data_IF_251104284021
#
_entry.id   IF_251104284021
#
_cell.length_a   1.000
_cell.length_b   1.000
_cell.length_c   1.000
_cell.angle_alpha   90.00
_cell.angle_beta   90.00
_cell.angle_gamma   90.00
#
_symmetry.space_group_name_H-M   'P 1'
#
loop_
_entity.id
_entity.type
_entity.pdbx_description
1 polymer ?
#
# COMPACT_ATOMS: atom_id res chain seq x y z
N UNK A 1 -19.79 4.68 38.12
CA UNK A 1 -19.82 3.52 37.79
C UNK A 1 -18.51 3.30 36.68
N UNK A 2 -17.58 2.80 36.85
CA UNK A 2 -16.33 3.04 35.74
C UNK A 2 -16.55 2.54 34.68
N UNK A 3 -15.86 3.05 33.31
CA UNK A 3 -15.82 2.44 32.18
C UNK A 3 -14.63 1.57 31.94
N UNK A 4 -15.14 -0.14 32.01
CA UNK A 4 -14.08 -1.21 32.03
C UNK A 4 -13.19 -1.07 30.90
N UNK A 5 -12.04 -0.80 30.76
CA UNK A 5 -10.82 -0.86 29.29
C UNK A 5 -10.72 -2.37 28.37
N UNK A 6 -11.97 -2.93 28.29
CA UNK A 6 -12.87 -3.78 27.60
C UNK A 6 -12.99 -3.93 26.35
N UNK A 7 -12.78 -2.41 25.94
CA UNK A 7 -13.24 -2.37 24.61
C UNK A 7 -12.36 -2.61 23.46
N UNK A 8 -11.40 -2.95 23.52
CA UNK A 8 -10.14 -2.95 22.31
C UNK A 8 -10.03 -4.35 21.97
N UNK A 9 -11.37 -4.86 22.25
CA UNK A 9 -11.44 -6.64 21.80
C UNK A 9 -12.42 -6.42 20.46
N UNK A 10 -12.66 -5.04 19.72
CA UNK A 10 -13.39 -5.05 18.37
C UNK A 10 -12.79 -4.63 17.50
N UNK A 11 -11.10 -4.76 16.99
CA UNK A 11 -10.60 -3.81 15.95
C UNK A 11 -9.86 -5.89 14.99
N UNK A 12 -10.95 -6.43 14.70
CA UNK A 12 -10.24 -7.18 13.99
C UNK A 12 -10.75 -6.76 12.25
N UNK A 13 -9.48 -7.21 11.30
CA UNK A 13 -9.49 -6.91 9.78
C UNK A 13 -10.99 -7.63 9.08
N UNK A 14 -11.79 -7.37 8.49
CA UNK A 14 -13.02 -7.73 7.97
C UNK A 14 -12.95 -8.62 6.20
N UNK A 15 -11.56 -8.28 6.09
CA UNK A 15 -11.42 -8.58 4.29
C UNK A 15 -10.26 -9.46 4.53
N UNK A 16 -9.97 -10.69 4.17
CA UNK A 16 -9.96 -11.41 3.21
C UNK A 16 -8.77 -12.56 3.63
N UNK A 17 -8.31 -13.04 4.79
CA UNK A 17 -7.92 -14.46 5.10
C UNK A 17 -6.86 -14.90 4.10
N UNK A 18 -5.96 -14.28 3.66
CA UNK A 18 -4.88 -14.46 2.73
C UNK A 18 -3.65 -13.56 2.66
N UNK A 19 -2.34 -14.57 2.83
CA UNK A 19 -1.21 -13.88 2.89
C UNK A 19 -0.79 -12.82 2.05
N UNK A 20 -1.24 -11.44 2.60
CA UNK A 20 -0.81 -10.06 2.39
C UNK A 20 0.82 -10.16 2.52
N UNK A 21 1.67 -9.84 2.33
CA UNK A 21 3.31 -9.32 3.16
C UNK A 21 3.40 -7.53 3.01
N UNK A 22 3.61 -7.41 4.06
CA UNK A 22 4.08 -6.04 4.47
C UNK A 22 5.01 -5.34 3.26
N UNK A 23 4.89 -4.49 2.67
CA UNK A 23 5.70 -4.12 1.51
C UNK A 23 6.98 -3.65 2.13
N UNK A 24 8.04 -4.07 1.91
CA UNK A 24 9.46 -3.69 2.79
C UNK A 24 9.49 -2.00 2.02
N UNK A 25 10.27 -1.31 2.90
CA UNK A 25 10.36 0.36 2.67
C UNK A 25 11.21 0.80 1.79
N UNK A 26 11.81 0.09 0.87
CA UNK A 26 12.51 0.45 -0.22
C UNK A 26 11.38 0.02 -1.77
N UNK A 27 10.34 -0.55 -1.22
CA UNK A 27 9.27 -0.79 -2.56
C UNK A 27 8.57 0.55 -2.33
N UNK A 28 8.17 0.69 -0.76
CA UNK A 28 7.48 1.74 -0.80
C UNK A 28 8.14 3.43 -1.39
N UNK A 29 9.28 3.63 -1.08
CA UNK A 29 9.99 4.39 -1.79
C UNK A 29 10.06 4.63 -3.14
N UNK A 30 9.93 3.55 -4.00
CA UNK A 30 10.23 3.46 -5.24
C UNK A 30 8.28 3.42 -5.63
N UNK A 31 7.60 3.40 -5.23
CA UNK A 31 6.24 3.60 -5.21
C UNK A 31 5.78 5.57 -5.19
N UNK A 32 6.58 5.35 -4.18
CA UNK A 32 6.43 7.29 -3.52
C UNK A 32 7.19 7.97 -4.99
N UNK A 33 8.25 7.07 -5.62
CA UNK A 33 8.79 8.26 -6.54
C UNK A 33 8.33 8.01 -7.76
N UNK A 34 7.53 6.88 -8.01
CA UNK A 34 6.69 6.73 -9.26
C UNK A 34 5.80 7.91 -9.52
N UNK A 35 4.73 7.92 -7.96
CA UNK A 35 3.70 8.87 -7.86
C UNK A 35 4.44 10.23 -7.88
N UNK A 36 5.24 10.57 -7.50
CA UNK A 36 6.28 11.80 -7.51
C UNK A 36 6.66 12.16 -9.14
N UNK A 37 6.71 11.02 -9.97
CA UNK A 37 6.92 11.05 -10.86
C UNK A 37 5.72 11.16 -12.30
N UNK A 38 4.69 10.80 -11.64
CA UNK A 38 3.18 10.63 -11.65
C UNK A 38 3.36 9.70 -12.86
N UNK A 39 3.99 8.50 -12.97
CA UNK A 39 4.08 7.36 -13.71
C UNK A 39 3.63 5.98 -12.89
N UNK A 40 3.39 6.45 -11.48
CA UNK A 40 2.24 5.08 -11.06
C UNK A 40 0.91 5.27 -11.26
N UNK A 41 0.29 4.32 -11.57
CA UNK A 41 -1.05 3.48 -11.72
C UNK A 41 -1.60 2.66 -10.91
N UNK A 42 -3.18 2.22 -10.53
CA UNK A 42 -3.71 1.64 -10.20
C UNK A 42 -4.49 0.48 -11.45
N UNK A 43 -5.12 -0.64 -10.98
CA UNK A 43 -5.69 -1.35 -11.75
C UNK A 43 -6.94 -0.99 -12.60
N UNK A 44 -7.47 0.80 -12.81
CA UNK A 44 -7.80 1.49 -13.77
C UNK A 44 -7.21 2.10 -14.79
N UNK A 45 -5.78 2.29 -15.02
CA UNK A 45 -5.09 3.15 -15.26
C UNK A 45 -4.82 4.60 -14.35
N UNK A 46 -5.93 4.53 -13.60
CA UNK A 46 -5.67 6.04 -12.95
C UNK A 46 -4.78 6.48 -12.45
N UNK A 47 -4.11 8.03 -12.70
CA UNK A 47 -2.93 8.28 -11.87
C UNK A 47 -3.11 8.42 -10.63
N UNK A 48 -2.06 7.72 -9.29
CA UNK A 48 -1.86 7.61 -8.03
C UNK A 48 -1.06 9.15 -8.06
N UNK A 49 -1.38 10.13 -7.70
CA UNK A 49 -0.76 11.36 -6.98
C UNK A 49 -0.94 11.43 -5.75
N UNK A 50 -1.59 10.44 -4.85
CA UNK A 50 -1.45 10.74 -3.38
C UNK A 50 -0.39 9.40 -2.77
N UNK A 51 0.38 9.93 -2.22
CA UNK A 51 1.70 8.88 -1.50
C UNK A 51 1.19 7.87 -0.37
N UNK A 52 1.82 7.14 -0.41
CA UNK A 52 1.37 6.10 0.66
C UNK A 52 2.78 5.84 1.91
N UNK A 53 1.87 5.87 2.99
CA UNK A 53 3.11 5.79 3.95
C UNK A 53 3.61 4.34 4.35
N UNK A 54 2.67 3.17 3.97
CA UNK A 54 2.96 1.60 3.96
C UNK A 54 1.93 0.92 2.36
N UNK A 55 2.28 -0.21 2.53
CA UNK A 55 1.64 -0.74 1.97
C UNK A 55 2.09 -2.15 1.71
N UNK A 56 0.81 -2.56 1.51
CA UNK A 56 0.31 -4.76 1.42
C UNK A 56 0.37 -4.94 0.04
N UNK A 57 2.10 -6.12 0.08
CA UNK A 57 1.71 -7.20 -1.65
C UNK A 57 0.93 -7.95 -1.29
N UNK A 58 0.13 -8.97 -2.85
CA UNK A 58 0.10 -9.48 -2.73
C UNK A 58 1.33 -11.18 -2.80
N UNK A 59 1.07 -12.35 -2.53
CA UNK A 59 2.17 -13.32 -2.77
C UNK A 59 2.61 -13.11 -4.39
N UNK A 60 2.02 -12.80 -5.27
CA UNK A 60 2.24 -12.71 -6.51
C UNK A 60 3.49 -11.14 -6.75
N UNK A 61 3.08 -10.27 -5.53
CA UNK A 61 3.77 -9.35 -6.10
C UNK A 61 3.52 -8.32 -6.98
N UNK A 62 2.52 -8.37 -7.65
CA UNK A 62 1.98 -7.36 -9.05
C UNK A 62 0.97 -6.75 -8.58
N UNK A 63 0.64 -6.14 -7.28
CA UNK A 63 -0.54 -5.40 -6.64
C UNK A 63 -0.23 -5.34 -5.18
N UNK A 64 -0.27 -3.74 -5.08
CA UNK A 64 0.36 -2.97 -3.80
C UNK A 64 -1.02 -2.41 -3.64
N UNK A 65 -1.39 -2.95 -2.44
CA UNK A 65 -2.70 -2.24 -1.31
C UNK A 65 -2.37 -1.51 -0.83
N UNK A 66 -2.25 0.10 -1.04
CA UNK A 66 -1.58 1.50 -0.04
C UNK A 66 -2.35 1.57 0.67
N UNK A 67 -1.24 1.41 1.79
CA UNK A 67 -1.63 2.02 3.81
C UNK A 67 -1.71 3.46 3.78
N UNK A 68 -2.49 4.04 3.92
CA UNK A 68 -2.99 5.76 4.35
C UNK A 68 -3.55 5.76 5.69
N UNK A 69 -2.99 6.87 6.84
CA UNK A 69 -3.91 6.82 7.76
C UNK A 69 -3.55 5.63 8.27
N UNK A 70 -2.96 4.80 8.47
CA UNK A 70 -3.44 3.05 8.61
C UNK A 70 -4.03 2.74 8.78
N UNK A 71 -4.84 3.01 7.91
CA UNK A 71 -6.19 2.54 7.07
C UNK A 71 -5.95 1.73 5.90
N UNK A 72 -5.78 0.17 5.61
CA UNK A 72 -5.49 -0.34 4.28
C UNK A 72 -6.50 -0.68 3.08
N UNK A 73 -6.67 0.40 2.17
CA UNK A 73 -7.38 0.58 1.04
C UNK A 73 -7.84 -1.22 0.49
N UNK A 74 -8.58 -2.00 1.23
CA UNK A 74 -8.29 -3.50 0.43
C UNK A 74 -9.49 -3.39 -1.00
N UNK A 75 -9.36 -2.03 -1.36
CA UNK A 75 -9.93 -1.98 -2.58
C UNK A 75 -9.11 -2.54 -4.09
N UNK A 76 -9.61 -3.73 -5.13
CA UNK A 76 -8.50 -4.43 -5.78
C UNK A 76 -8.23 -3.64 -6.81
N UNK A 77 -9.54 -2.26 -7.53
CA UNK A 77 -9.38 -1.47 -8.30
C UNK A 77 -8.13 -0.13 -8.29
N UNK A 78 -7.88 -0.01 -6.89
CA UNK A 78 -7.10 1.11 -6.49
C UNK A 78 -5.64 0.75 -6.06
N UNK A 79 -5.37 -0.85 -6.37
CA UNK A 79 -4.31 -1.44 -5.77
C UNK A 79 -3.13 -0.59 -7.18
N UNK A 80 -2.35 0.04 -6.56
CA UNK A 80 -0.89 0.03 -7.44
C UNK A 80 -0.56 -1.00 -7.94
N UNK A 81 0.07 -0.85 -9.65
CA UNK A 81 0.75 -1.71 -10.70
C UNK A 81 1.74 -1.37 -10.21
N UNK A 82 2.41 -3.02 -9.92
CA UNK A 82 3.73 -3.25 -9.55
C UNK A 82 4.65 -3.28 -10.65
N UNK A 83 3.70 -4.01 -11.36
CA UNK A 83 4.58 -3.99 -12.76
C UNK A 83 4.67 -3.26 -13.67
N UNK A 84 4.04 -1.61 -13.78
CA UNK A 84 4.85 -1.06 -14.33
C UNK A 84 6.07 0.01 -13.31
N UNK A 85 6.35 -0.64 -12.43
CA UNK A 85 7.14 0.49 -11.40
C UNK A 85 8.85 0.20 -11.79
N UNK A 86 9.10 -0.50 -12.36
CA UNK A 86 10.57 -0.44 -13.01
C UNK A 86 11.26 -1.34 -12.43
N UNK A 87 12.10 -2.39 -12.25
CA UNK A 87 13.20 -2.83 -11.77
C UNK A 87 14.66 -1.69 -11.34
N UNK A 88 14.51 -0.94 -10.53
CA UNK A 88 15.62 -0.22 -9.90
C UNK A 88 15.50 0.95 -10.32
N UNK A 89 14.91 2.31 -10.01
CA UNK A 89 15.57 3.83 -9.92
C UNK A 89 16.16 4.07 -9.04
N UNK A 90 17.29 3.37 -8.11
CA UNK A 90 17.79 4.48 -6.53
C UNK A 90 17.80 6.04 -6.95
N UNK A 91 17.26 6.97 -6.80
CA UNK A 91 17.48 8.30 -6.48
C UNK A 91 18.91 8.40 -5.44
N UNK A 92 19.68 8.82 -6.38
CA UNK A 92 21.48 8.75 -5.97
C UNK A 92 21.07 9.90 -4.63
N UNK A 93 21.68 9.44 -3.60
CA UNK A 93 21.99 10.36 -2.63
C UNK A 93 23.58 11.12 -3.25
N UNK A 94 23.02 12.63 -3.30
CA UNK A 94 24.09 13.30 -3.66
C UNK A 94 24.37 14.03 -2.24
#
# INVERSE_FOLDING_TARGET
>A
MIITPNILQMLRCPAGGGALVLADRQLIERVNAAISDGTARDQLDARVDEPIDAGVVNTARNRLYPIRDNITTLIADDAIRIDNLGAGQTPGLS
#
